data_IF_868350018013
#
_entry.id   IF_868350018013
#
_cell.length_a   1.000
_cell.length_b   1.000
_cell.length_c   1.000
_cell.angle_alpha   90.00
_cell.angle_beta   90.00
_cell.angle_gamma   90.00
#
_symmetry.space_group_name_H-M   'P 1'
#
loop_
_entity.id
_entity.type
_entity.pdbx_description
1 polymer ?
#
# COMPACT_ATOMS: atom_id res chain seq x y z
N UNK A 1 -4.52 30.74 2.28
CA UNK A 1 -3.35 30.67 1.81
C UNK A 1 -2.64 29.72 2.60
N UNK A 2 -2.24 28.17 1.11
CA UNK A 2 -1.86 26.73 1.52
C UNK A 2 -0.33 27.00 1.88
N UNK A 3 -0.54 26.54 3.26
CA UNK A 3 0.71 26.30 4.47
C UNK A 3 1.23 25.03 4.18
N UNK A 4 0.83 23.72 4.24
CA UNK A 4 1.24 22.48 3.73
C UNK A 4 0.82 21.74 2.53
N UNK A 5 1.21 20.64 2.14
CA UNK A 5 0.35 19.68 1.09
C UNK A 5 1.01 18.39 1.87
N UNK A 6 -0.35 17.61 2.02
CA UNK A 6 -0.25 16.12 2.07
C UNK A 6 -0.20 15.06 1.01
N UNK A 7 0.71 14.14 0.85
CA UNK A 7 0.29 13.05 0.09
C UNK A 7 0.14 11.87 0.50
N UNK A 8 -0.28 11.21 -0.48
CA UNK A 8 -0.29 9.29 -0.12
C UNK A 8 0.86 9.32 -1.10
N UNK A 9 1.18 7.94 -0.55
CA UNK A 9 2.25 6.89 -1.23
C UNK A 9 2.22 6.10 -2.27
N UNK A 10 1.50 5.13 -2.20
CA UNK A 10 1.20 3.82 -2.85
C UNK A 10 0.37 4.64 -4.45
N UNK A 11 0.73 4.39 -5.38
CA UNK A 11 -0.32 4.62 -6.12
C UNK A 11 -0.14 6.42 -6.68
N UNK A 12 0.88 7.11 -6.04
CA UNK A 12 0.72 9.04 -6.07
C UNK A 12 2.28 8.66 -6.21
N UNK A 13 3.31 8.14 -5.77
CA UNK A 13 4.44 8.44 -5.55
C UNK A 13 5.23 6.86 -6.06
N UNK A 14 4.58 5.94 -6.30
CA UNK A 14 4.77 4.93 -6.66
C UNK A 14 3.83 4.37 -7.97
N UNK A 15 4.22 3.51 -8.66
CA UNK A 15 3.07 3.20 -9.38
C UNK A 15 1.74 2.30 -8.48
N UNK A 16 0.83 2.45 -9.19
CA UNK A 16 -0.83 1.91 -8.44
C UNK A 16 -0.69 0.44 -8.10
N UNK A 17 -0.46 -0.61 -6.51
CA UNK A 17 -1.07 -1.96 -6.77
C UNK A 17 -1.41 -2.36 -7.79
N UNK A 18 -2.79 -1.47 -7.72
CA UNK A 18 -3.79 -2.38 -9.02
C UNK A 18 -3.33 -2.80 -9.72
N UNK A 19 -2.42 -1.93 -10.91
CA UNK A 19 -1.52 -2.55 -12.10
C UNK A 19 -1.35 -3.56 -11.85
N UNK A 20 -0.40 -4.24 -10.81
CA UNK A 20 0.34 -5.31 -10.13
C UNK A 20 -1.12 -5.91 -9.91
N UNK A 21 -1.98 -6.12 -9.53
CA UNK A 21 -3.13 -6.86 -9.26
C UNK A 21 -4.09 -7.56 -10.36
N UNK A 22 -4.17 -6.36 -11.72
CA UNK A 22 -4.52 -6.68 -13.05
C UNK A 22 -4.22 -7.77 -13.64
N UNK A 23 -2.32 -7.58 -13.61
CA UNK A 23 -1.10 -8.16 -14.20
C UNK A 23 -1.83 -9.68 -13.72
N UNK A 24 -1.25 -10.10 -12.45
CA UNK A 24 -1.72 -11.09 -12.01
C UNK A 24 -2.71 -11.98 -11.99
N UNK A 25 -4.17 -10.99 -11.89
CA UNK A 25 -5.18 -11.65 -12.41
C UNK A 25 -5.16 -11.95 -13.51
N UNK A 26 -4.71 -11.51 -14.74
CA UNK A 26 -4.87 -12.44 -16.01
C UNK A 26 -3.79 -13.08 -16.18
N UNK A 27 -2.71 -13.44 -15.45
CA UNK A 27 -1.80 -14.40 -15.91
C UNK A 27 -2.28 -15.76 -15.01
N UNK A 28 -3.14 -15.51 -13.79
CA UNK A 28 -3.86 -16.46 -13.43
C UNK A 28 -4.90 -17.18 -14.07
N UNK A 29 -5.62 -16.68 -14.85
CA UNK A 29 -7.06 -16.39 -15.61
C UNK A 29 -7.78 -16.24 -14.46
N UNK A 30 -7.99 -15.42 -13.33
CA UNK A 30 -8.61 -14.46 -12.49
C UNK A 30 -9.83 -13.77 -12.79
N UNK A 31 -10.96 -13.61 -12.40
CA UNK A 31 -11.94 -12.36 -13.02
C UNK A 31 -10.76 -11.11 -12.40
N UNK A 32 -11.33 -10.33 -13.31
CA UNK A 32 -10.51 -8.64 -13.53
C UNK A 32 -11.38 -8.19 -12.02
N UNK A 33 -10.57 -7.22 -11.34
CA UNK A 33 -11.09 -6.74 -10.04
C UNK A 33 -11.23 -7.88 -8.94
N UNK A 34 -10.67 -8.72 -8.92
CA UNK A 34 -11.43 -9.54 -8.00
C UNK A 34 -10.56 -9.46 -6.91
N UNK A 35 -9.77 -9.21 -6.84
CA UNK A 35 -8.61 -9.28 -5.07
C UNK A 35 -8.86 -7.34 -4.95
N UNK A 36 -9.34 -6.99 -5.62
CA UNK A 36 -10.31 -5.61 -5.16
C UNK A 36 -11.56 -6.11 -4.66
N UNK A 37 -12.47 -6.79 -5.44
CA UNK A 37 -13.75 -7.21 -5.45
C UNK A 37 -13.69 -7.80 -3.51
N UNK A 38 -12.10 -8.76 -3.08
CA UNK A 38 -12.27 -9.22 -1.63
C UNK A 38 -11.88 -8.57 -0.79
N UNK A 39 -11.23 -7.18 -1.13
CA UNK A 39 -10.88 -6.39 -0.28
C UNK A 39 -11.69 -5.27 0.33
N UNK A 40 -12.78 -5.45 -0.86
CA UNK A 40 -14.35 -4.00 -0.55
C UNK A 40 -15.00 -5.08 -0.22
N UNK A 41 -15.44 -6.31 0.28
CA UNK A 41 -15.89 -7.03 1.31
C UNK A 41 -15.87 -7.03 2.53
N UNK A 42 -16.65 -6.60 3.25
CA UNK A 42 -16.45 -6.19 4.76
C UNK A 42 -15.37 -5.57 5.01
N UNK A 43 -14.84 -4.15 4.68
CA UNK A 43 -13.88 -3.40 4.50
C UNK A 43 -13.58 -2.67 6.04
N UNK A 44 -14.18 -2.32 6.77
CA UNK A 44 -13.45 -2.55 8.30
C UNK A 44 -13.03 -3.73 8.72
N UNK A 45 -13.63 -4.80 8.74
CA UNK A 45 -13.41 -5.78 9.52
C UNK A 45 -12.91 -7.14 8.15
N UNK A 46 -12.09 -7.50 7.50
CA UNK A 46 -11.79 -8.05 6.43
C UNK A 46 -9.92 -8.66 6.78
N UNK A 47 -9.74 -9.66 6.06
CA UNK A 47 -7.97 -9.59 6.78
C UNK A 47 -7.33 -8.44 6.55
N UNK A 48 -7.21 -7.68 5.10
CA UNK A 48 -6.99 -6.87 4.73
C UNK A 48 -6.33 -5.20 5.54
N UNK A 49 -7.81 -5.07 6.11
CA UNK A 49 -8.11 -3.72 6.79
C UNK A 49 -7.38 -4.25 8.07
N UNK A 50 -7.55 -5.45 8.94
CA UNK A 50 -7.22 -5.84 10.02
C UNK A 50 -5.28 -6.25 9.90
N UNK A 51 -4.66 -6.42 8.39
CA UNK A 51 -3.62 -6.23 7.98
C UNK A 51 -2.92 -4.74 7.74
N UNK A 52 -3.54 -3.97 7.38
CA UNK A 52 -3.20 -2.73 7.71
C UNK A 52 -3.39 -1.96 8.81
N UNK A 53 -4.06 -2.50 9.78
CA UNK A 53 -3.86 -1.42 10.91
C UNK A 53 -2.96 -2.42 11.64
N UNK A 54 -2.22 -3.17 11.27
CA UNK A 54 -0.85 -4.55 12.22
C UNK A 54 -1.74 -5.15 13.31
N UNK A 55 -3.35 -5.60 12.89
CA UNK A 55 -3.64 -6.26 14.51
C UNK A 55 -3.62 -7.83 13.70
N UNK A 56 -3.14 -8.39 12.74
CA UNK A 56 -2.57 -9.52 12.70
C UNK A 56 -0.89 -9.50 11.65
N UNK A 57 -0.91 -10.91 12.06
CA UNK A 57 0.63 -11.21 10.92
C UNK A 57 0.24 -11.34 9.98
N UNK A 58 1.90 -11.39 9.22
CA UNK A 58 1.56 -11.85 7.55
C UNK A 58 1.19 -13.13 6.99
N UNK A 59 1.28 -13.94 8.96
CA UNK A 59 0.99 -15.51 8.52
C UNK A 59 -0.73 -15.62 8.86
N UNK A 60 -0.95 -15.02 9.69
CA UNK A 60 -2.40 -14.52 9.79
C UNK A 60 -2.69 -14.27 8.42
N UNK A 61 -2.63 -13.21 8.13
CA UNK A 61 -3.20 -12.22 6.80
C UNK A 61 -3.41 -13.35 5.43
N UNK A 62 -2.12 -14.17 5.64
CA UNK A 62 -1.90 -14.70 4.05
C UNK A 62 -3.17 -16.04 4.67
N UNK A 63 -3.32 -16.85 5.49
CA UNK A 63 -4.55 -17.92 5.71
C UNK A 63 -5.89 -17.28 5.93
N UNK A 64 -6.12 -16.18 6.27
CA UNK A 64 -7.45 -15.54 6.11
C UNK A 64 -7.55 -15.14 4.74
N UNK A 65 -6.97 -14.28 4.15
CA UNK A 65 -6.89 -13.99 2.84
C UNK A 65 -7.30 -14.72 1.76
N UNK A 66 -6.87 -16.03 2.11
CA UNK A 66 -7.07 -17.17 1.25
C UNK A 66 -8.18 -17.84 1.44
N UNK A 67 -8.92 -17.78 2.77
CA UNK A 67 -10.08 -18.14 2.83
C UNK A 67 -11.34 -17.22 2.44
N UNK A 68 -10.79 -16.06 2.73
CA UNK A 68 -12.17 -14.84 2.04
C UNK A 68 -11.95 -14.97 0.76
N UNK A 69 -10.93 -15.17 -0.57
CA UNK A 69 -11.04 -15.09 -1.56
C UNK A 69 -11.39 -16.67 -1.99
N UNK A 70 -11.25 -17.56 -1.78
CA UNK A 70 -11.68 -19.01 -1.84
C UNK A 70 -13.19 -18.76 -1.81
N UNK A 71 -14.18 -18.24 -0.83
CA UNK A 71 -15.28 -17.99 -0.51
C UNK A 71 -15.74 -17.11 -2.04
N UNK A 72 -15.03 -16.11 -2.31
CA UNK A 72 -15.05 -15.60 -3.17
C UNK A 72 -14.61 -16.08 -4.74
N UNK A 73 -14.37 -17.29 -4.78
CA UNK A 73 -14.46 -18.25 -6.03
C UNK A 73 -12.84 -18.70 -6.49
N UNK A 74 -12.29 -17.93 -6.31
CA UNK A 74 -10.54 -18.51 -6.24
C UNK A 74 -9.81 -18.03 -5.14
N UNK A 75 -9.26 -19.05 -4.40
CA UNK A 75 -8.17 -19.03 -3.65
C UNK A 75 -6.47 -18.39 -4.18
N UNK A 76 -6.24 -17.21 -3.25
CA UNK A 76 -5.71 -16.39 -3.53
C UNK A 76 -4.53 -16.36 -2.29
N UNK A 77 -3.36 -16.99 -2.32
CA UNK A 77 -2.72 -16.89 -1.25
C UNK A 77 -2.25 -15.35 -0.60
N UNK A 78 -2.71 -14.95 0.62
CA UNK A 78 -1.89 -13.32 0.80
C UNK A 78 -0.91 -12.97 0.59
N UNK A 79 0.24 -13.93 0.86
CA UNK A 79 1.49 -13.84 0.66
C UNK A 79 1.95 -13.38 -1.03
N UNK A 80 1.40 -14.01 -1.83
CA UNK A 80 1.04 -13.47 -3.57
C UNK A 80 0.39 -12.25 -3.60
N UNK A 81 -0.49 -11.71 -2.64
CA UNK A 81 -1.14 -10.29 -2.96
C UNK A 81 -0.31 -9.16 -2.05
N UNK A 82 0.76 -9.53 -1.16
CA UNK A 82 1.39 -8.71 -0.91
C UNK A 82 2.80 -8.70 -1.80
N UNK A 83 3.33 -9.30 -1.83
CA UNK A 83 4.60 -9.97 -3.30
C UNK A 83 4.09 -8.45 -4.17
N UNK A 84 2.50 -8.45 -4.52
CA UNK A 84 2.46 -7.49 -5.90
C UNK A 84 2.31 -5.79 -5.20
N UNK A 85 2.61 -5.37 -3.84
CA UNK A 85 2.35 -4.16 -3.16
C UNK A 85 3.43 -2.98 -3.82
N UNK A 86 4.53 -3.82 -3.89
CA UNK A 86 6.20 -2.78 -4.45
C UNK A 86 5.84 -2.11 -5.47
N UNK A 87 5.31 -0.99 -5.63
CA UNK A 87 5.41 -0.23 -6.66
C UNK A 87 6.61 0.08 -7.05
N UNK A 88 6.89 0.90 -8.68
CA UNK A 88 8.17 1.69 -9.15
C UNK A 88 7.97 2.89 -8.58
N UNK A 89 8.69 3.56 -8.03
CA UNK A 89 8.85 5.22 -8.11
C UNK A 89 8.61 5.70 -9.32
N UNK A 90 7.89 7.25 -9.25
CA UNK A 90 7.65 7.78 -9.88
C UNK A 90 8.19 8.66 -10.40
N UNK A 91 9.52 9.38 -11.31
CA UNK A 91 10.52 10.31 -10.75
C UNK A 91 9.97 11.56 -11.12
N UNK A 92 8.63 11.86 -11.97
CA UNK A 92 8.11 12.96 -12.20
C UNK A 92 7.12 13.68 -11.67
N UNK A 93 6.39 12.38 -10.29
CA UNK A 93 6.47 12.35 -9.15
C UNK A 93 6.45 12.96 -7.56
N UNK A 94 8.20 12.78 -8.23
CA UNK A 94 9.25 12.69 -7.00
C UNK A 94 9.45 14.45 -7.58
N UNK A 95 9.83 14.75 -8.32
CA UNK A 95 10.45 15.89 -9.15
C UNK A 95 8.68 16.76 -8.22
N UNK A 96 7.92 17.11 -8.51
CA UNK A 96 6.41 17.17 -8.19
C UNK A 96 6.84 17.94 -6.81
N UNK A 97 6.65 16.54 -5.80
CA UNK A 97 7.17 16.43 -4.48
C UNK A 97 8.67 17.42 -3.73
N UNK A 98 9.61 17.33 -4.52
CA UNK A 98 10.76 18.04 -4.73
C UNK A 98 10.20 19.82 -4.56
N UNK A 99 9.61 20.53 -5.81
CA UNK A 99 8.81 21.38 -5.79
C UNK A 99 8.22 22.14 -5.19
N UNK A 100 6.63 21.17 -4.52
CA UNK A 100 6.51 21.02 -3.25
C UNK A 100 6.98 21.73 -2.25
N UNK A 101 7.99 20.58 -1.86
CA UNK A 101 8.72 21.43 -0.54
C UNK A 101 9.48 22.30 -0.11
N UNK A 102 9.69 22.55 -1.52
CA UNK A 102 10.35 24.06 -1.76
C UNK A 102 9.72 25.44 -1.48
N UNK A 103 8.29 25.34 -1.00
CA UNK A 103 7.61 26.17 -0.74
C UNK A 103 6.24 26.02 -0.12
N UNK A 104 6.76 24.85 0.35
CA UNK A 104 5.06 24.58 1.74
C UNK A 104 5.73 23.32 2.35
N UNK A 105 5.24 23.00 3.67
CA UNK A 105 5.09 22.03 4.56
C UNK A 105 4.60 20.69 3.90
N UNK A 106 5.37 19.40 3.73
CA UNK A 106 5.21 18.46 3.08
C UNK A 106 5.36 17.42 4.06
N UNK A 107 4.22 16.84 3.95
CA UNK A 107 3.17 15.38 5.21
C UNK A 107 3.46 14.37 3.75
N UNK A 108 3.32 12.97 4.85
CA UNK A 108 2.85 11.80 3.62
C UNK A 108 1.90 11.68 5.16
N UNK A 109 0.54 10.51 4.34
CA UNK A 109 -0.33 9.89 5.01
C UNK A 109 -0.61 8.49 4.13
N UNK A 110 0.36 7.14 4.33
CA UNK A 110 0.09 5.95 3.57
C UNK A 110 -0.35 4.81 4.67
N UNK A 111 -1.27 4.19 4.07
CA UNK A 111 -1.56 2.66 4.42
C UNK A 111 -0.49 1.68 4.03
N UNK A 112 0.08 1.34 5.34
CA UNK A 112 1.38 -0.14 4.32
C UNK A 112 0.62 -1.33 5.98
N UNK A 113 0.94 -2.36 5.14
CA UNK A 113 0.95 -3.28 5.91
C UNK A 113 2.48 -3.95 6.66
N UNK A 114 2.52 -4.99 7.73
CA UNK A 114 3.70 -4.83 8.63
C UNK A 114 4.50 -6.30 7.59
N UNK A 115 4.45 -6.15 6.51
CA UNK A 115 5.54 -6.64 5.94
C UNK A 115 6.23 -6.04 4.20
N UNK A 116 6.82 -6.87 3.84
CA UNK A 116 7.83 -5.92 3.28
C UNK A 116 9.08 -5.69 3.85
N UNK A 117 10.17 -4.34 3.70
CA UNK A 117 11.08 -4.18 3.66
C UNK A 117 11.03 -2.72 3.61
N UNK A 118 10.25 -1.65 4.77
CA UNK A 118 9.96 -0.45 4.90
C UNK A 118 8.64 -0.29 4.43
N UNK A 119 8.80 1.42 4.62
CA UNK A 119 7.52 1.85 4.31
C UNK A 119 6.84 2.11 3.06
N UNK A 120 7.63 2.07 2.09
CA UNK A 120 7.33 1.67 0.78
C UNK A 120 7.37 0.22 -0.25
N UNK A 121 6.98 -0.56 0.78
CA UNK A 121 6.76 -1.82 0.47
C UNK A 121 8.00 -2.50 -0.58
N UNK A 122 9.38 -2.56 -0.05
CA UNK A 122 10.38 -2.18 -1.24
C UNK A 122 10.41 -3.68 -1.56
N UNK A 123 10.56 -4.30 -2.68
CA UNK A 123 10.65 -5.60 -3.22
C UNK A 123 12.22 -6.21 -3.11
N UNK A 124 12.93 -5.01 -2.86
CA UNK A 124 14.72 -5.33 -2.97
C UNK A 124 15.55 -4.51 -2.49
N UNK A 125 16.63 -4.51 -2.13
CA UNK A 125 17.53 -3.66 -1.14
C UNK A 125 17.72 -2.14 -1.94
N UNK A 126 17.93 -2.43 -3.22
CA UNK A 126 18.13 -1.03 -4.18
C UNK A 126 16.66 -0.27 -4.38
N UNK A 127 15.83 -0.51 -4.81
CA UNK A 127 14.16 -0.41 -3.98
C UNK A 127 13.88 0.18 -2.83
N UNK A 128 14.30 -0.32 -2.06
CA UNK A 128 14.42 0.21 -0.66
C UNK A 128 15.27 1.27 -0.18
N UNK A 129 16.42 1.48 -0.90
CA UNK A 129 16.69 2.71 -0.74
C UNK A 129 16.33 3.85 -1.78
N UNK A 130 15.95 3.83 -2.89
CA UNK A 130 15.00 4.56 -3.32
C UNK A 130 13.55 5.11 -2.85
N UNK A 131 13.37 3.82 -2.39
CA UNK A 131 12.00 4.67 -1.71
C UNK A 131 12.26 5.31 -0.59
N UNK A 132 13.67 5.57 0.23
CA UNK A 132 13.82 6.12 1.88
C UNK A 132 14.16 7.21 1.61
N UNK A 133 15.16 6.96 0.23
CA UNK A 133 15.66 8.51 -0.13
C UNK A 133 14.14 9.33 -0.52
N UNK A 134 12.82 8.75 -0.90
CA UNK A 134 11.80 9.71 -1.42
C UNK A 134 11.21 9.77 -0.06
N UNK A 135 11.34 9.22 0.87
CA UNK A 135 10.74 9.40 2.09
C UNK A 135 11.10 10.31 2.77
N UNK A 136 12.82 10.69 2.56
CA UNK A 136 13.51 11.57 3.46
C UNK A 136 12.91 13.14 2.72
N UNK A 137 12.06 13.29 1.75
CA UNK A 137 11.90 14.37 1.42
C UNK A 137 10.60 15.19 2.04
N UNK A 138 10.00 14.00 3.12
CA UNK A 138 8.49 14.35 4.15
C UNK A 138 9.41 15.15 5.26
N UNK A 139 8.54 16.16 5.71
CA UNK A 139 8.67 16.91 7.01
C UNK A 139 8.22 15.77 8.12
N UNK A 140 7.17 14.98 7.00
CA UNK A 140 6.28 14.16 8.50
C UNK A 140 5.47 12.95 7.73
N UNK A 141 5.55 11.78 8.33
CA UNK A 141 5.24 11.00 7.48
C UNK A 141 4.01 9.86 8.84
N UNK A 142 3.04 9.60 8.61
CA UNK A 142 2.19 8.60 9.31
C UNK A 142 1.94 7.40 8.49
N UNK A 143 1.79 6.62 9.19
CA UNK A 143 2.24 5.16 8.61
C UNK A 143 0.83 4.26 9.41
N UNK A 144 0.01 3.82 8.68
CA UNK A 144 -1.11 3.12 9.37
C UNK A 144 -0.58 1.88 10.29
N UNK A 145 0.03 1.14 9.84
CA UNK A 145 0.53 -0.05 10.70
C UNK A 145 1.05 1.04 11.96
N UNK A 146 2.20 1.91 12.02
CA UNK A 146 2.27 2.93 13.35
C UNK A 146 1.10 3.35 14.26
N UNK A 147 -0.06 3.86 13.34
CA UNK A 147 -0.88 4.10 13.82
C UNK A 147 -2.06 3.76 14.44
N UNK A 148 -2.20 2.43 14.00
CA UNK A 148 -3.13 1.38 14.77
C UNK A 148 -4.37 1.61 13.33
N UNK A 149 -4.33 2.79 12.95
CA UNK A 149 -5.44 3.06 12.32
C UNK A 149 -5.27 3.26 10.61
N UNK A 150 -6.21 3.31 9.78
CA UNK A 150 -6.09 3.46 8.49
C UNK A 150 -6.97 4.50 7.81
N UNK A 151 -6.53 5.00 7.01
CA UNK A 151 -7.35 6.16 5.68
C UNK A 151 -8.59 5.51 5.02
N UNK A 152 -9.37 5.88 4.92
CA UNK A 152 -10.20 7.31 5.39
C UNK A 152 -10.92 7.43 6.57
N UNK A 153 -10.21 7.16 8.17
CA UNK A 153 -10.78 6.23 8.80
C UNK A 153 -10.44 7.92 9.92
N UNK A 154 -11.65 8.44 10.32
CA UNK A 154 -11.95 9.94 10.48
C UNK A 154 -11.39 10.18 11.97
N UNK A 155 -10.59 8.84 12.51
CA UNK A 155 -10.20 9.26 14.67
C UNK A 155 -8.69 10.01 14.41
#
# INVERSE_FOLDING_TARGET
MIKAVIWDFGGVLTSSPFEAFNRYEREARIPADFIRGVNARNPDGNAWAQFERAEITLDEFDRLFEAESRLAGHAIAGRDVVALLGGVVRPKMVRALEICREHYRVGCITNNVPAGRGSGMAFNKAHAAEVKAVMALFHHIVESKRAGIRTPDPR
#
